data_IF_042911386125
#
_entry.id   IF_042911386125
#
_cell.length_a   1.000
_cell.length_b   1.000
_cell.length_c   1.000
_cell.angle_alpha   90.00
_cell.angle_beta   90.00
_cell.angle_gamma   90.00
#
_symmetry.space_group_name_H-M   'P 1'
#
loop_
_entity.id
_entity.type
_entity.pdbx_description
1 polymer ?
#
# COMPACT_ATOMS: atom_id res chain seq x y z
N UNK A 1 -36.20 1.37 -21.31
CA UNK A 1 -34.50 0.56 -20.39
C UNK A 1 -34.43 1.43 -19.38
N UNK A 2 -35.02 1.13 -18.02
CA UNK A 2 -35.12 2.27 -16.80
C UNK A 2 -33.72 2.69 -16.64
N UNK A 3 -33.29 3.46 -17.05
CA UNK A 3 -31.34 4.12 -16.36
C UNK A 3 -31.77 3.53 -14.40
N UNK A 4 -31.11 2.31 -14.40
CA UNK A 4 -30.47 2.52 -12.75
C UNK A 4 -29.40 3.28 -12.83
N UNK A 5 -29.92 4.05 -11.59
CA UNK A 5 -28.85 4.75 -11.25
C UNK A 5 -27.54 4.51 -10.62
N UNK A 6 -26.43 5.54 -10.22
CA UNK A 6 -25.53 4.80 -9.81
C UNK A 6 -25.56 4.00 -8.70
N UNK A 7 -24.38 3.25 -9.02
CA UNK A 7 -24.15 1.73 -7.71
C UNK A 7 -23.30 2.61 -7.11
N UNK A 8 -23.72 2.19 -5.62
CA UNK A 8 -23.24 2.93 -4.47
C UNK A 8 -22.36 2.54 -4.01
N UNK A 9 -20.99 2.82 -3.54
CA UNK A 9 -20.06 2.39 -3.20
C UNK A 9 -19.99 3.02 -1.63
N UNK A 10 -20.08 2.55 -0.44
CA UNK A 10 -19.91 2.93 0.74
C UNK A 10 -18.48 2.33 1.29
N UNK A 11 -17.07 3.56 1.69
CA UNK A 11 -15.79 2.96 1.66
C UNK A 11 -15.74 3.09 3.41
N UNK A 12 -15.12 2.09 3.99
CA UNK A 12 -14.66 1.61 5.35
C UNK A 12 -13.30 1.71 5.47
N UNK A 13 -12.68 2.18 6.75
CA UNK A 13 -11.35 1.78 7.34
C UNK A 13 -10.29 2.31 6.73
N UNK A 14 -10.41 3.20 5.71
CA UNK A 14 -9.28 4.32 4.88
C UNK A 14 -9.65 5.34 6.61
N UNK A 15 -8.45 6.76 6.75
CA UNK A 15 -8.66 7.26 7.48
C UNK A 15 -9.18 8.85 6.23
N UNK A 16 -9.81 8.46 5.30
CA UNK A 16 -10.59 9.38 4.39
C UNK A 16 -9.63 9.71 3.51
N UNK A 17 -10.40 10.69 3.05
CA UNK A 17 -9.75 11.21 1.66
C UNK A 17 -10.16 12.84 1.90
N UNK A 18 -8.76 14.14 1.25
CA UNK A 18 -7.87 13.94 0.89
C UNK A 18 -6.90 12.85 1.52
N UNK A 19 -5.96 12.14 0.81
CA UNK A 19 -4.99 11.28 1.46
C UNK A 19 -3.79 11.57 1.68
N UNK A 20 -3.57 11.95 3.15
CA UNK A 20 -2.32 12.67 2.93
C UNK A 20 -0.69 11.69 3.35
N UNK A 21 -1.11 10.50 3.61
CA UNK A 21 -0.37 8.84 3.95
C UNK A 21 -0.67 8.25 4.15
N UNK A 22 -0.54 6.93 3.69
CA UNK A 22 -0.50 5.78 3.94
C UNK A 22 -1.23 5.08 3.10
N UNK A 23 -1.17 3.71 2.65
CA UNK A 23 -1.28 2.71 1.67
C UNK A 23 -3.22 3.19 0.80
N UNK A 24 -4.08 2.46 2.44
CA UNK A 24 -5.57 2.78 1.98
C UNK A 24 -5.65 4.05 1.42
N UNK A 25 -5.83 4.85 2.55
CA UNK A 25 -5.78 6.64 2.14
C UNK A 25 -5.58 7.02 0.35
N UNK A 26 -4.10 6.40 -0.03
CA UNK A 26 -3.63 6.71 -1.56
C UNK A 26 -4.32 6.04 -2.41
N UNK A 27 -5.22 4.69 -1.39
CA UNK A 27 -5.58 3.86 -2.85
C UNK A 27 -7.15 4.50 -2.83
N UNK A 28 -8.04 5.19 -1.83
CA UNK A 28 -9.08 5.56 -2.00
C UNK A 28 -8.79 7.15 -2.93
N UNK A 29 -8.21 7.52 -2.58
CA UNK A 29 -7.74 8.72 -3.32
C UNK A 29 -8.20 9.16 -4.64
N UNK A 30 -7.29 7.92 -5.45
CA UNK A 30 -6.89 7.93 -6.52
C UNK A 30 -7.59 7.27 -6.86
N UNK A 31 -8.17 6.03 -6.61
CA UNK A 31 -9.01 5.40 -7.14
C UNK A 31 -10.88 6.04 -7.18
N UNK A 32 -10.92 7.14 -6.25
CA UNK A 32 -12.63 7.97 -6.58
C UNK A 32 -12.18 8.90 -7.38
N UNK A 33 -10.43 9.80 -7.43
CA UNK A 33 -10.25 10.96 -8.34
C UNK A 33 -10.16 9.82 -9.97
N UNK A 34 -10.03 8.85 -10.36
CA UNK A 34 -9.79 8.12 -11.49
C UNK A 34 -11.86 7.91 -11.80
N UNK A 35 -12.72 7.90 -10.77
CA UNK A 35 -13.70 7.35 -11.04
C UNK A 35 -15.29 8.78 -11.08
N UNK A 36 -14.29 10.05 -10.64
CA UNK A 36 -14.73 11.15 -10.63
C UNK A 36 -15.93 11.76 -11.50
N UNK A 37 -15.87 11.30 -12.76
CA UNK A 37 -16.52 11.88 -13.86
C UNK A 37 -17.27 10.60 -14.29
N UNK A 38 -17.49 9.22 -13.78
CA UNK A 38 -17.47 8.61 -14.20
C UNK A 38 -19.55 8.09 -13.26
N UNK A 39 -20.17 8.38 -13.76
CA UNK A 39 -22.07 8.40 -13.69
C UNK A 39 -22.83 7.15 -13.01
N UNK A 40 -21.49 5.95 -13.35
CA UNK A 40 -22.36 4.63 -13.32
C UNK A 40 -22.15 4.24 -11.85
N UNK A 41 -21.03 5.19 -11.08
CA UNK A 41 -20.47 5.02 -9.60
C UNK A 41 -21.01 6.47 -8.75
N UNK A 42 -21.01 6.26 -7.54
CA UNK A 42 -21.27 7.15 -6.36
C UNK A 42 -20.75 6.68 -5.42
N UNK A 43 -19.68 7.58 -5.20
CA UNK A 43 -18.63 6.54 -3.72
C UNK A 43 -19.13 7.18 -2.22
N UNK A 44 -19.14 6.72 -1.28
CA UNK A 44 -19.28 7.39 0.14
C UNK A 44 -18.14 6.89 1.02
N UNK A 45 -17.09 7.78 1.12
CA UNK A 45 -16.20 7.82 1.73
C UNK A 45 -16.14 8.26 3.46
N UNK A 46 -15.77 7.20 4.59
CA UNK A 46 -15.67 7.39 5.87
C UNK A 46 -14.39 8.48 5.84
N UNK A 47 -14.31 9.09 6.72
CA UNK A 47 -12.86 10.29 7.07
C UNK A 47 -12.78 10.31 8.55
N UNK A 48 -11.77 9.58 9.35
CA UNK A 48 -11.32 9.78 10.56
C UNK A 48 -11.81 11.28 11.09
N UNK A 49 -12.09 12.05 11.65
CA UNK A 49 -12.05 13.42 12.37
C UNK A 49 -12.24 13.59 13.67
N UNK A 50 -12.61 14.60 14.32
CA UNK A 50 -12.94 15.50 15.34
C UNK A 50 -14.51 15.48 15.20
N UNK A 51 -14.31 16.54 14.03
CA UNK A 51 -15.52 17.07 13.89
C UNK A 51 -16.57 16.39 12.92
N UNK A 52 -17.88 16.65 13.03
CA UNK A 52 -18.70 15.81 12.22
C UNK A 52 -19.64 16.24 10.86
N UNK A 53 -18.39 16.51 10.01
CA UNK A 53 -18.46 17.27 8.68
C UNK A 53 -18.79 16.32 7.48
N UNK A 54 -19.94 16.75 6.60
CA UNK A 54 -20.17 16.06 5.49
C UNK A 54 -19.46 17.16 4.15
N UNK A 55 -18.65 16.07 3.31
CA UNK A 55 -18.23 17.49 2.25
C UNK A 55 -17.93 16.47 0.77
N UNK A 56 -17.54 17.07 -0.30
CA UNK A 56 -17.70 16.09 -1.47
C UNK A 56 -16.15 16.66 -2.24
N UNK A 57 -15.36 15.15 -2.35
CA UNK A 57 -13.73 15.08 -2.94
C UNK A 57 -13.66 14.27 -3.83
N UNK A 58 -13.58 14.43 -4.84
CA UNK A 58 -13.48 13.67 -6.57
C UNK A 58 -15.10 13.38 -6.55
N UNK A 59 -15.82 14.35 -6.11
CA UNK A 59 -17.26 13.47 -6.81
C UNK A 59 -17.77 12.44 -5.35
N UNK A 60 -16.85 12.02 -4.68
CA UNK A 60 -17.70 11.50 -3.11
C UNK A 60 -17.69 11.95 -2.47
N UNK A 61 -18.86 11.59 -1.85
CA UNK A 61 -19.71 12.04 -0.70
C UNK A 61 -18.94 11.18 0.75
N UNK A 62 -18.05 12.36 1.44
CA UNK A 62 -17.40 12.16 2.39
C UNK A 62 -17.82 12.39 3.83
N UNK A 63 -17.99 11.64 4.65
CA UNK A 63 -18.25 12.26 6.08
C UNK A 63 -17.33 11.44 7.24
N UNK A 64 -17.68 12.48 7.96
CA UNK A 64 -16.39 12.56 9.31
C UNK A 64 -17.42 11.66 10.42
N UNK A 65 -16.34 10.85 10.43
CA UNK A 65 -16.36 9.64 11.92
C UNK A 65 -15.99 10.09 13.21
N UNK A 66 -16.33 10.50 14.32
CA UNK A 66 -15.76 10.86 15.54
C UNK A 66 -15.45 9.76 16.22
N UNK A 67 -14.25 9.82 16.78
CA UNK A 67 -13.06 8.71 17.15
C UNK A 67 -12.46 9.13 18.64
N UNK A 68 -12.64 8.71 19.46
CA UNK A 68 -12.56 9.29 20.91
C UNK A 68 -11.58 8.79 20.93
N UNK A 69 -10.94 9.26 22.30
CA UNK A 69 -8.90 8.97 22.45
C UNK A 69 -9.39 7.23 23.25
N UNK A 70 -9.41 6.57 22.80
CA UNK A 70 -9.24 4.96 23.35
C UNK A 70 -7.85 4.01 22.73
N UNK A 71 -6.93 4.93 22.50
CA UNK A 71 -5.17 3.91 22.54
C UNK A 71 -5.74 2.69 21.24
N UNK A 72 -5.44 1.86 21.04
CA UNK A 72 -5.38 1.03 19.62
C UNK A 72 -6.70 0.63 19.70
N UNK A 73 -7.63 0.75 20.70
CA UNK A 73 -9.18 0.27 20.16
C UNK A 73 -9.65 0.96 19.46
N UNK A 74 -9.02 2.40 18.83
CA UNK A 74 -9.94 3.45 18.09
C UNK A 74 -10.46 2.79 16.40
N UNK A 75 -9.09 1.93 16.34
CA UNK A 75 -9.54 1.82 14.29
C UNK A 75 -10.38 0.58 14.75
N UNK A 76 -11.04 -0.13 15.67
CA UNK A 76 -12.22 -0.56 15.51
C UNK A 76 -13.13 -0.14 15.75
N UNK A 77 -13.26 0.80 16.47
CA UNK A 77 -14.24 1.65 17.29
C UNK A 77 -15.02 2.56 15.75
N UNK A 78 -13.86 3.34 15.08
CA UNK A 78 -13.98 3.92 13.97
C UNK A 78 -14.59 3.55 12.91
N UNK A 79 -14.16 1.86 12.58
CA UNK A 79 -14.69 1.10 11.68
C UNK A 79 -15.94 0.64 11.59
N UNK A 80 -16.74 0.25 13.25
CA UNK A 80 -17.61 0.19 13.38
C UNK A 80 -18.75 1.35 13.56
N UNK A 81 -17.88 2.39 14.15
CA UNK A 81 -18.97 3.73 13.43
C UNK A 81 -19.42 4.22 12.18
N UNK A 82 -18.37 4.03 11.56
CA UNK A 82 -18.45 4.67 9.83
C UNK A 82 -19.61 3.16 9.23
N UNK A 83 -19.45 2.57 9.62
CA UNK A 83 -20.77 0.75 9.44
C UNK A 83 -21.96 0.84 9.57
N UNK A 84 -22.46 1.91 10.98
CA UNK A 84 -23.66 1.93 11.36
C UNK A 84 -23.93 3.65 10.84
N UNK A 85 -23.38 4.30 10.51
CA UNK A 85 -23.22 5.81 9.55
C UNK A 85 -24.03 5.49 8.02
N UNK A 86 -22.71 4.39 7.43
CA UNK A 86 -23.46 3.81 6.42
C UNK A 86 -24.84 3.07 6.07
N UNK A 87 -25.21 2.15 7.05
CA UNK A 87 -26.47 1.19 7.21
C UNK A 87 -27.45 2.51 7.43
N UNK A 88 -27.31 3.36 8.11
CA UNK A 88 -28.57 4.50 8.43
C UNK A 88 -28.57 5.52 7.57
N UNK A 89 -27.57 5.99 6.30
CA UNK A 89 -27.37 6.20 5.35
C UNK A 89 -28.41 5.36 4.41
N UNK A 90 -27.76 4.13 4.19
CA UNK A 90 -28.66 3.33 2.87
C UNK A 90 -29.59 3.45 3.17
N UNK A 91 -30.38 2.98 4.96
CA UNK A 91 -31.43 2.92 4.84
C UNK A 91 -32.38 4.09 4.62
N UNK A 92 -31.93 5.22 5.14
CA UNK A 92 -32.68 6.29 5.08
C UNK A 92 -32.97 6.77 3.68
N UNK A 93 -32.14 6.72 2.75
CA UNK A 93 -31.86 7.39 1.28
C UNK A 93 -32.67 6.19 0.57
N UNK A 94 -32.92 5.11 0.89
CA UNK A 94 -33.33 3.71 0.56
C UNK A 94 -32.71 3.66 -0.82
N UNK A 95 -31.18 3.13 -0.67
CA UNK A 95 -29.94 2.75 -1.89
C UNK A 95 -30.60 1.62 -2.29
N UNK A 96 -30.67 1.61 -3.84
CA UNK A 96 -30.98 0.24 -3.75
C UNK A 96 -29.38 -0.50 -4.28
N UNK A 97 -29.28 -1.76 -3.71
CA UNK A 97 -28.15 -2.52 -3.89
C UNK A 97 -26.72 -1.72 -3.93
N UNK A 98 -26.90 -1.41 -2.68
CA UNK A 98 -25.51 -0.65 -2.32
C UNK A 98 -24.85 -2.03 -1.76
N UNK A 99 -22.96 -1.41 -2.27
CA UNK A 99 -21.82 -2.53 -1.78
C UNK A 99 -21.73 -1.46 -0.74
N UNK A 100 -21.34 -2.32 0.21
CA UNK A 100 -20.09 -1.61 1.73
C UNK A 100 -18.74 -2.81 1.43
N UNK A 101 -17.59 -1.51 1.26
CA UNK A 101 -16.59 -2.55 1.31
C UNK A 101 -15.82 -1.65 2.29
N UNK A 102 -15.25 -2.68 2.93
CA UNK A 102 -14.58 -2.82 4.53
C UNK A 102 -13.06 -3.46 4.24
N UNK A 103 -12.04 -1.97 3.98
CA UNK A 103 -10.63 -2.18 4.38
C UNK A 103 -9.76 -2.69 5.64
N UNK A 104 -9.15 -3.77 5.37
CA UNK A 104 -8.47 -4.41 6.54
C UNK A 104 -9.66 -5.54 7.68
N UNK A 105 -8.99 -6.39 8.21
CA UNK A 105 -9.76 -6.87 8.96
C UNK A 105 -9.71 -6.99 10.40
N UNK A 106 -10.58 -5.78 10.69
CA UNK A 106 -10.50 -5.17 12.49
C UNK A 106 -11.73 -5.25 13.28
N UNK A 107 -12.93 -5.77 12.34
CA UNK A 107 -14.23 -5.83 12.69
C UNK A 107 -14.79 -7.26 13.33
N UNK A 108 -13.93 -8.21 13.09
CA UNK A 108 -14.26 -9.30 12.68
C UNK A 108 -15.77 -10.17 14.02
N UNK A 109 -15.89 -9.57 15.24
CA UNK A 109 -16.91 -9.95 16.36
C UNK A 109 -18.25 -9.45 15.54
N UNK A 110 -18.28 -8.18 14.80
CA UNK A 110 -19.03 -7.44 14.15
C UNK A 110 -19.71 -7.78 12.92
N UNK A 111 -18.97 -8.54 12.14
CA UNK A 111 -18.91 -8.58 10.59
C UNK A 111 -20.39 -9.30 10.08
N UNK A 112 -20.32 -10.67 10.91
CA UNK A 112 -21.84 -11.04 10.79
C UNK A 112 -23.32 -9.99 11.16
N UNK A 113 -23.65 -9.46 11.87
CA UNK A 113 -24.56 -8.04 11.82
C UNK A 113 -24.37 -7.38 10.95
N UNK A 114 -23.20 -6.65 10.65
CA UNK A 114 -23.38 -6.12 9.62
C UNK A 114 -23.72 -6.22 8.42
N UNK A 115 -23.38 -7.52 7.77
CA UNK A 115 -23.85 -8.45 7.02
C UNK A 115 -25.30 -8.33 6.85
N UNK A 116 -25.29 -8.99 7.73
CA UNK A 116 -26.83 -9.56 7.92
C UNK A 116 -27.80 -8.37 7.46
N UNK A 117 -27.70 -6.88 8.20
CA UNK A 117 -28.00 -5.95 8.24
C UNK A 117 -28.35 -5.27 6.14
N UNK A 118 -26.80 -5.70 6.20
CA UNK A 118 -26.46 -4.51 4.56
C UNK A 118 -27.23 -5.57 3.59
N UNK A 119 -27.38 -6.93 3.58
CA UNK A 119 -28.24 -7.99 3.22
C UNK A 119 -30.21 -7.82 2.95
N UNK A 120 -30.46 -7.34 4.42
CA UNK A 120 -31.88 -6.73 4.32
C UNK A 120 -32.19 -5.27 3.92
N UNK A 121 -31.39 -4.69 3.70
CA UNK A 121 -31.03 -3.57 2.54
C UNK A 121 -31.28 -3.71 1.01
N UNK A 122 -30.73 -4.78 0.65
CA UNK A 122 -30.51 -5.54 -0.39
C UNK A 122 -29.36 -5.43 -1.18
N UNK A 123 -28.42 -4.75 -0.07
CA UNK A 123 -26.57 -4.89 -0.63
C UNK A 123 -25.90 -6.28 -0.03
N UNK A 124 -24.60 -5.90 -0.47
CA UNK A 124 -23.22 -6.67 -0.24
C UNK A 124 -22.49 -6.05 0.40
N UNK A 125 -21.51 -7.33 1.38
CA UNK A 125 -20.58 -6.58 1.68
C UNK A 125 -19.21 -7.51 1.56
N UNK A 126 -18.68 -6.54 0.81
CA UNK A 126 -16.75 -6.76 0.38
C UNK A 126 -15.63 -6.68 1.21
N UNK A 127 -14.74 -7.26 1.46
CA UNK A 127 -13.50 -7.20 2.55
C UNK A 127 -11.98 -7.09 1.54
N UNK A 128 -11.40 -6.33 2.07
CA UNK A 128 -10.24 -6.22 1.54
C UNK A 128 -9.09 -6.28 3.41
N UNK A 129 -8.34 -8.08 2.96
CA UNK A 129 -8.19 -8.27 4.08
C UNK A 129 -6.95 -7.48 4.01
N UNK A 130 -6.43 -6.81 3.76
CA UNK A 130 -4.60 -6.33 3.50
C UNK A 130 -3.72 -7.37 3.79
N UNK A 131 -2.57 -6.84 4.44
CA UNK A 131 -1.42 -8.56 4.50
C UNK A 131 -1.85 -8.97 5.80
N UNK A 132 -0.98 -9.64 5.97
CA UNK A 132 -0.98 -11.01 7.46
C UNK A 132 -0.37 -9.59 8.56
N UNK A 133 -1.53 -8.92 8.88
CA UNK A 133 -1.39 -8.03 10.05
C UNK A 133 -1.30 -8.34 11.28
N UNK A 134 -1.53 -9.83 11.72
CA UNK A 134 -1.36 -10.54 12.85
C UNK A 134 0.08 -11.01 12.94
N UNK A 135 0.82 -10.59 12.38
CA UNK A 135 2.44 -11.19 11.71
C UNK A 135 3.55 -10.05 12.23
N UNK A 136 2.63 -8.68 12.50
CA UNK A 136 3.88 -7.39 11.98
C UNK A 136 4.31 -7.71 13.70
N UNK A 137 5.32 -7.45 13.80
CA UNK A 137 6.11 -7.30 15.01
C UNK A 137 5.71 -6.37 16.17
N UNK A 138 5.30 -5.34 15.78
CA UNK A 138 4.65 -4.01 16.57
C UNK A 138 3.48 -4.33 17.58
N UNK A 139 2.86 -6.02 17.29
CA UNK A 139 1.21 -6.24 17.88
C UNK A 139 1.70 -7.43 19.07
N UNK A 140 1.65 -7.09 20.65
CA UNK A 140 2.05 -8.71 21.26
C UNK A 140 0.94 -9.54 20.72
N UNK A 141 1.75 -10.41 21.37
CA UNK A 141 0.36 -11.88 21.24
C UNK A 141 -0.64 -12.04 21.45
N UNK A 142 -1.70 -11.41 22.33
CA UNK A 142 -3.10 -11.31 22.46
C UNK A 142 -3.83 -10.55 21.56
N UNK A 143 -3.04 -9.26 21.03
CA UNK A 143 -3.45 -8.70 19.85
C UNK A 143 -2.91 -9.23 18.34
N UNK A 144 -2.05 -9.95 18.27
CA UNK A 144 -1.69 -10.70 17.00
C UNK A 144 -2.84 -12.01 16.91
N UNK A 145 -3.43 -12.44 18.15
CA UNK A 145 -4.64 -13.35 18.24
C UNK A 145 -5.30 -13.08 18.15
N UNK A 146 -5.96 -11.58 18.04
CA UNK A 146 -7.76 -11.22 17.99
C UNK A 146 -7.41 -10.74 16.06
N UNK A 147 -6.39 -10.61 15.99
CA UNK A 147 -6.27 -10.08 14.29
C UNK A 147 -6.54 -11.41 13.55
N UNK A 148 -5.84 -12.51 13.90
CA UNK A 148 -5.89 -13.94 12.76
C UNK A 148 -7.51 -14.14 13.54
N UNK A 149 -7.97 -13.86 14.59
CA UNK A 149 -9.30 -14.41 14.69
C UNK A 149 -10.31 -13.56 13.88
N UNK A 150 -10.18 -12.07 14.03
CA UNK A 150 -11.14 -11.02 13.47
C UNK A 150 -10.96 -11.45 12.06
N UNK A 151 -9.62 -11.63 11.22
CA UNK A 151 -9.67 -12.31 9.89
C UNK A 151 -10.56 -13.48 9.77
N UNK A 152 -10.56 -14.10 10.64
CA UNK A 152 -11.11 -15.81 10.36
C UNK A 152 -12.84 -15.21 10.36
N UNK A 153 -13.35 -14.48 11.11
CA UNK A 153 -14.37 -14.10 11.24
C UNK A 153 -15.35 -13.17 9.92
N UNK A 154 -14.39 -12.35 9.40
CA UNK A 154 -14.68 -11.32 8.58
C UNK A 154 -14.80 -12.10 6.78
N UNK A 155 -13.84 -13.34 6.98
CA UNK A 155 -13.46 -13.92 5.91
C UNK A 155 -14.75 -14.94 5.75
N UNK A 156 -15.11 -15.04 6.75
CA UNK A 156 -16.26 -16.41 7.21
C UNK A 156 -17.73 -15.35 6.89
N UNK A 157 -18.11 -14.22 6.97
CA UNK A 157 -18.90 -13.40 7.05
C UNK A 157 -19.32 -12.24 5.92
N UNK A 158 -18.13 -12.10 4.69
CA UNK A 158 -18.02 -11.65 3.80
C UNK A 158 -18.77 -11.96 2.51
N UNK A 159 -19.26 -11.14 1.98
CA UNK A 159 -19.83 -11.92 0.52
C UNK A 159 -18.62 -11.88 -0.79
N UNK A 160 -17.53 -11.06 -0.41
CA UNK A 160 -16.39 -11.24 -1.16
C UNK A 160 -15.28 -10.85 -0.67
N UNK A 161 -14.13 -11.79 -0.26
CA UNK A 161 -12.56 -10.75 -0.36
C UNK A 161 -12.07 -10.00 -1.35
N UNK A 162 -11.90 -9.05 -1.70
CA UNK A 162 -10.88 -8.40 -2.34
C UNK A 162 -9.45 -8.49 -2.10
N UNK A 163 -8.48 -8.89 -2.76
CA UNK A 163 -7.68 -9.47 -2.07
C UNK A 163 -6.28 -8.72 -2.65
N UNK A 164 -5.59 -7.69 -2.22
CA UNK A 164 -4.70 -7.23 -3.11
C UNK A 164 -3.41 -7.50 -4.03
N UNK A 165 -2.98 -9.35 -3.52
CA UNK A 165 -1.80 -9.97 -4.25
C UNK A 165 -2.86 -11.41 -4.39
N UNK A 166 -2.21 -11.76 -5.52
CA UNK A 166 -2.87 -13.45 -5.46
C UNK A 166 -2.14 -14.44 -4.56
N UNK A 167 -1.12 -14.51 -3.92
CA UNK A 167 -0.29 -14.69 -2.87
C UNK A 167 -1.29 -14.50 -1.90
N UNK A 168 -1.85 -13.45 -1.54
CA UNK A 168 -3.17 -13.21 -0.86
C UNK A 168 -4.31 -13.85 -1.03
N UNK A 169 -4.95 -14.28 -1.97
CA UNK A 169 -5.98 -14.55 -1.97
C UNK A 169 -5.83 -16.06 -1.74
N UNK A 170 -4.66 -16.67 -2.62
CA UNK A 170 -4.44 -17.95 -2.47
C UNK A 170 -4.53 -18.56 -0.63
N UNK A 171 -3.26 -17.43 -0.04
CA UNK A 171 -3.85 -18.00 1.40
C UNK A 171 -5.13 -17.67 1.95
N UNK A 172 -5.98 -16.53 1.90
CA UNK A 172 -7.52 -16.70 2.42
C UNK A 172 -8.30 -17.98 1.60
N UNK A 173 -7.94 -18.51 0.55
CA UNK A 173 -8.61 -19.35 0.20
C UNK A 173 -7.99 -21.13 0.49
N UNK A 174 -6.79 -21.10 0.97
CA UNK A 174 -6.26 -22.48 1.40
C UNK A 174 -6.60 -22.18 3.43
N UNK A 175 -5.93 -20.85 3.88
CA UNK A 175 -6.05 -21.06 5.36
C UNK A 175 -7.81 -21.40 5.90
N UNK A 176 -8.56 -20.57 5.04
CA UNK A 176 -10.07 -19.99 5.35
C UNK A 176 -11.17 -21.11 4.54
N UNK A 177 -10.61 -22.64 4.04
CA UNK A 177 -11.08 -23.35 2.94
C UNK A 177 -12.80 -23.76 3.34
N UNK A 178 -12.62 -23.80 5.22
CA UNK A 178 -13.82 -24.43 5.67
C UNK A 178 -15.13 -23.56 5.50
N UNK A 179 -15.14 -22.55 5.41
CA UNK A 179 -16.11 -21.07 4.59
C UNK A 179 -15.95 -21.31 3.65
N UNK A 180 -15.45 -21.67 2.21
CA UNK A 180 -15.38 -21.86 0.89
C UNK A 180 -15.59 -20.16 0.36
N UNK A 181 -14.65 -19.53 1.04
CA UNK A 181 -14.94 -18.11 0.73
C UNK A 181 -14.70 -17.37 -0.43
N UNK A 182 -15.67 -16.66 -1.18
CA UNK A 182 -15.72 -15.92 -2.40
C UNK A 182 -14.16 -15.23 -2.38
N UNK A 183 -13.75 -15.29 -2.98
CA UNK A 183 -12.18 -14.08 -3.57
C UNK A 183 -12.17 -13.60 -5.33
N UNK A 184 -11.81 -12.70 -5.29
CA UNK A 184 -10.87 -12.21 -6.35
C UNK A 184 -9.49 -11.00 -5.85
N UNK A 185 -8.59 -11.24 -6.82
CA UNK A 185 -7.53 -10.24 -7.16
C UNK A 185 -7.78 -8.92 -7.51
N UNK A 186 -7.24 -8.23 -7.04
CA UNK A 186 -7.56 -6.77 -7.46
C UNK A 186 -6.51 -5.84 -6.73
N UNK A 187 -5.19 -5.63 -7.24
CA UNK A 187 -4.46 -4.98 -6.42
C UNK A 187 -4.32 -3.32 -6.11
N UNK A 188 -3.21 -2.78 -5.58
CA UNK A 188 -2.93 -1.57 -6.12
C UNK A 188 -2.21 -0.83 -6.91
N UNK A 189 -2.54 0.37 -7.31
CA UNK A 189 -2.33 1.21 -8.69
C UNK A 189 -0.58 1.64 -8.17
N UNK A 190 -0.41 1.97 -9.69
CA UNK A 190 1.15 2.63 -9.12
C UNK A 190 0.54 3.98 -10.63
N UNK A 191 1.70 4.90 -10.69
CA UNK A 191 1.42 6.11 -11.93
C UNK A 191 2.47 5.82 -12.98
N UNK A 192 2.27 5.03 -14.51
CA UNK A 192 3.66 5.23 -14.93
C UNK A 192 3.90 5.69 -15.84
N UNK A 193 3.68 6.95 -15.58
CA UNK A 193 4.30 8.53 -16.17
C UNK A 193 5.61 8.89 -15.53
N UNK A 194 6.26 9.53 -16.00
CA UNK A 194 7.51 9.91 -15.39
C UNK A 194 7.27 10.99 -14.77
N UNK A 195 8.10 11.52 -13.72
CA UNK A 195 7.84 12.66 -12.98
C UNK A 195 7.32 14.16 -13.78
N UNK A 196 7.11 15.13 -12.99
CA UNK A 196 6.54 16.23 -13.89
C UNK A 196 7.76 17.30 -14.09
N UNK A 197 8.75 16.84 -13.11
CA UNK A 197 9.87 17.48 -12.22
C UNK A 197 11.16 17.47 -13.68
N UNK A 198 11.69 18.30 -13.97
CA UNK A 198 12.39 18.55 -15.01
C UNK A 198 13.77 17.87 -13.78
N UNK A 199 14.86 17.90 -14.73
CA UNK A 199 16.18 17.61 -14.20
C UNK A 199 17.25 18.39 -13.46
N UNK A 200 16.53 20.01 -13.66
CA UNK A 200 17.10 21.32 -13.21
C UNK A 200 16.33 21.84 -12.43
N UNK A 201 15.38 21.09 -12.38
CA UNK A 201 13.78 22.04 -11.28
C UNK A 201 14.62 22.30 -9.81
N UNK A 202 14.55 23.14 -9.04
CA UNK A 202 14.69 23.87 -7.94
C UNK A 202 14.53 23.31 -6.49
N UNK A 203 13.25 22.20 -6.49
CA UNK A 203 13.04 21.61 -5.69
C UNK A 203 14.37 20.25 -5.60
N UNK A 204 14.20 19.67 -7.02
CA UNK A 204 14.84 18.44 -6.76
C UNK A 204 17.13 18.84 -6.57
N UNK A 205 17.29 19.81 -6.97
CA UNK A 205 18.54 20.70 -7.08
C UNK A 205 18.57 20.69 -5.44
N UNK A 206 17.50 21.54 -4.89
CA UNK A 206 17.62 21.74 -3.03
C UNK A 206 18.05 20.49 -2.50
N UNK A 207 16.92 19.24 -2.90
CA UNK A 207 16.96 17.94 -1.70
C UNK A 207 18.86 17.38 -2.18
N UNK A 208 19.40 17.66 -3.52
CA UNK A 208 20.49 16.92 -3.79
C UNK A 208 21.21 17.66 -2.82
N UNK A 209 21.66 18.94 -2.52
CA UNK A 209 22.55 19.94 -2.14
C UNK A 209 22.44 19.74 -0.38
N UNK A 210 20.58 19.45 -0.16
CA UNK A 210 20.74 19.55 1.15
C UNK A 210 21.54 17.86 1.51
N UNK A 211 20.96 16.82 1.02
CA UNK A 211 21.55 15.50 1.46
C UNK A 211 23.06 15.11 0.96
N UNK A 212 23.72 16.08 0.37
CA UNK A 212 25.06 15.87 -0.55
C UNK A 212 24.76 14.70 -1.61
N UNK A 213 23.89 14.67 -2.46
CA UNK A 213 23.64 13.47 -2.83
C UNK A 213 23.43 13.93 -4.59
N UNK A 214 23.49 13.45 -5.68
CA UNK A 214 23.67 13.05 -7.24
C UNK A 214 22.84 12.42 -8.27
N UNK A 215 22.28 12.68 -9.23
CA UNK A 215 21.86 11.41 -9.92
C UNK A 215 22.56 10.52 -10.42
N UNK A 216 21.86 9.51 -10.11
CA UNK A 216 22.80 7.99 -10.43
C UNK A 216 23.86 7.88 -9.39
N UNK A 217 24.20 8.45 -8.33
CA UNK A 217 24.82 8.43 -7.19
C UNK A 217 24.30 7.30 -6.04
N UNK A 218 23.47 7.14 -5.81
CA UNK A 218 23.08 6.26 -4.94
C UNK A 218 21.77 5.10 -4.97
N UNK A 219 21.80 4.43 -4.14
CA UNK A 219 20.84 3.11 -3.75
C UNK A 219 19.52 4.07 -2.85
N UNK A 220 18.58 3.53 -2.90
CA UNK A 220 17.48 4.68 -2.29
C UNK A 220 16.53 3.08 -1.96
N UNK A 221 15.72 3.50 -0.74
CA UNK A 221 14.78 2.61 0.00
C UNK A 221 13.66 3.92 0.34
N UNK A 222 12.29 3.34 0.05
CA UNK A 222 11.24 4.21 0.50
C UNK A 222 10.20 3.79 1.14
N UNK A 223 10.18 3.83 2.36
CA UNK A 223 9.23 3.03 3.19
C UNK A 223 9.29 3.20 5.04
N UNK A 224 8.19 2.80 5.83
CA UNK A 224 7.99 2.95 6.80
C UNK A 224 9.23 2.32 7.76
N UNK A 225 9.85 2.92 8.48
CA UNK A 225 10.73 2.83 9.49
C UNK A 225 10.72 1.57 10.62
N UNK A 226 10.17 0.33 10.24
CA UNK A 226 9.95 -0.99 10.87
C UNK A 226 10.72 -2.09 10.38
N UNK A 227 11.02 -3.23 11.65
CA UNK A 227 11.73 -4.30 11.87
C UNK A 227 11.39 -5.22 10.46
N UNK A 228 10.29 -5.79 9.70
CA UNK A 228 9.36 -6.52 9.25
C UNK A 228 9.66 -5.77 7.75
N UNK A 229 10.60 -4.61 7.57
CA UNK A 229 11.21 -4.31 5.99
C UNK A 229 12.48 -4.37 6.07
N UNK A 230 13.23 -5.03 6.78
CA UNK A 230 14.06 -5.29 6.89
C UNK A 230 15.50 -3.85 6.36
N UNK A 231 15.05 -3.30 7.47
CA UNK A 231 16.26 -2.12 7.42
C UNK A 231 17.98 -2.40 8.06
N UNK A 232 17.55 -3.32 8.98
CA UNK A 232 18.80 -3.60 9.51
C UNK A 232 19.91 -4.54 8.30
N UNK A 233 19.23 -5.55 7.77
CA UNK A 233 19.82 -6.71 6.84
C UNK A 233 20.40 -5.47 5.38
N UNK A 234 19.33 -4.95 4.98
CA UNK A 234 20.15 -3.88 3.93
C UNK A 234 21.25 -2.69 4.41
N UNK A 235 21.01 -2.46 5.54
CA UNK A 235 22.51 -1.71 5.85
C UNK A 235 23.78 -2.12 6.10
N UNK A 236 23.10 -3.68 6.82
CA UNK A 236 24.24 -4.42 6.93
C UNK A 236 25.13 -4.66 5.55
N UNK A 237 24.47 -5.77 5.02
CA UNK A 237 24.99 -5.40 3.94
C UNK A 237 25.48 -4.76 2.48
N UNK A 238 24.75 -3.64 2.59
CA UNK A 238 25.18 -2.51 2.27
C UNK A 238 26.32 -2.14 2.79
N UNK A 239 26.96 -1.76 4.01
CA UNK A 239 28.26 -1.62 4.33
C UNK A 239 29.12 -2.45 4.16
N UNK A 240 28.82 -3.68 3.86
CA UNK A 240 30.05 -4.97 3.89
C UNK A 240 30.09 -5.31 2.27
N UNK A 241 29.36 -4.42 1.41
CA UNK A 241 29.71 -4.34 -0.08
C UNK A 241 30.81 -3.23 -0.04
N UNK A 242 31.49 -3.43 -1.52
CA UNK A 242 32.53 -3.14 -2.41
C UNK A 242 31.60 -1.40 -2.64
N UNK A 243 30.79 -1.24 -2.63
CA UNK A 243 29.78 -0.27 -3.22
C UNK A 243 30.67 1.42 -2.90
N UNK A 244 30.71 2.54 -3.40
CA UNK A 244 31.69 4.13 -3.45
C UNK A 244 29.89 4.71 -3.56
N UNK A 245 28.85 4.03 -4.11
CA UNK A 245 27.65 5.13 -3.74
C UNK A 245 27.17 5.55 -2.20
N UNK A 246 26.06 6.02 -2.29
CA UNK A 246 25.50 6.35 -1.33
C UNK A 246 24.06 5.38 -0.86
N UNK A 247 24.19 5.22 0.34
CA UNK A 247 22.26 4.42 0.37
C UNK A 247 21.38 5.60 0.68
N UNK A 248 20.60 6.48 0.04
CA UNK A 248 19.64 7.28 0.83
C UNK A 248 18.63 6.89 1.39
N UNK A 249 17.94 6.64 2.27
CA UNK A 249 17.17 5.87 3.06
C UNK A 249 15.68 7.46 3.47
N UNK A 250 14.68 7.18 2.76
CA UNK A 250 13.32 7.69 3.09
C UNK A 250 12.21 7.13 3.53
N UNK A 251 12.55 8.09 4.90
CA UNK A 251 11.97 7.37 5.91
C UNK A 251 11.53 8.00 6.88
N UNK A 252 10.36 7.86 7.81
CA UNK A 252 9.97 8.43 8.76
C UNK A 252 10.72 7.95 9.88
N UNK A 253 11.72 8.17 10.69
CA UNK A 253 12.86 7.69 11.66
C UNK A 253 12.39 7.47 13.27
N UNK A 254 12.17 6.31 13.53
CA UNK A 254 11.41 6.33 15.07
C UNK A 254 12.51 6.30 16.20
N UNK A 255 12.80 7.21 16.58
CA UNK A 255 14.17 7.34 17.53
C UNK A 255 14.84 6.02 18.18
N UNK A 256 14.02 5.07 19.29
CA UNK A 256 14.17 3.96 19.84
C UNK A 256 14.69 2.74 18.80
N UNK A 257 14.02 2.90 17.14
CA UNK A 257 14.51 1.52 16.47
C UNK A 257 15.66 2.39 15.65
N UNK A 258 15.85 3.50 15.65
CA UNK A 258 17.03 4.01 14.89
C UNK A 258 18.42 3.97 15.66
N UNK A 259 18.19 4.02 17.27
CA UNK A 259 19.17 4.01 18.04
C UNK A 259 19.53 2.65 18.59
N UNK A 260 18.60 1.34 18.51
CA UNK A 260 18.88 -0.14 18.73
C UNK A 260 19.38 -0.33 17.13
N UNK A 261 19.19 -0.13 16.25
CA UNK A 261 19.62 -0.07 14.66
C UNK A 261 21.34 0.53 14.96
N UNK A 262 21.46 1.74 15.07
CA UNK A 262 23.05 1.99 15.41
C UNK A 262 23.70 1.39 16.12
N UNK A 263 23.48 0.77 17.59
CA UNK A 263 24.29 -0.04 18.22
C UNK A 263 24.35 -1.28 17.55
N UNK A 264 23.22 -1.92 16.81
CA UNK A 264 23.70 -3.24 15.97
C UNK A 264 24.50 -3.46 15.02
N UNK A 265 24.85 -2.62 14.17
CA UNK A 265 25.13 -1.79 12.90
C UNK A 265 25.83 -1.30 13.39
N UNK A 266 26.43 -0.24 13.94
CA UNK A 266 27.50 0.70 14.13
C UNK A 266 27.16 1.86 12.02
N UNK A 267 25.94 1.69 11.83
CA UNK A 267 26.08 2.56 10.48
C UNK A 267 26.35 4.02 10.50
N UNK A 268 26.20 5.00 12.01
CA UNK A 268 26.28 5.67 12.08
C UNK A 268 28.45 6.45 11.75
N UNK A 269 28.74 4.80 11.37
CA UNK A 269 30.55 4.95 11.09
C UNK A 269 30.49 4.85 9.66
N UNK A 270 29.81 5.16 8.54
CA UNK A 270 29.41 5.32 7.49
C UNK A 270 29.12 6.25 7.19
N UNK A 271 29.53 6.97 6.39
CA UNK A 271 29.62 8.37 5.34
C UNK A 271 27.99 7.87 4.44
N UNK A 272 28.48 7.06 3.94
CA UNK A 272 27.25 6.33 2.21
C UNK A 272 26.59 6.62 3.02
N UNK A 273 25.98 5.96 4.48
CA UNK A 273 24.41 5.62 5.17
C UNK A 273 23.80 7.29 4.82
N UNK A 274 22.91 7.84 4.24
CA UNK A 274 21.75 8.60 4.69
C UNK A 274 20.63 8.96 4.84
N UNK A 275 19.87 9.05 5.82
CA UNK A 275 18.54 9.17 6.44
C UNK A 275 18.29 10.88 6.17
N UNK A 276 17.46 11.30 4.81
CA UNK A 276 17.24 12.22 4.22
C UNK A 276 15.98 12.55 4.59
N UNK A 277 15.12 11.92 5.69
CA UNK A 277 13.82 12.27 6.24
C UNK A 277 12.53 11.86 5.11
N UNK A 278 11.95 12.47 5.06
CA UNK A 278 10.22 12.19 4.61
C UNK A 278 10.24 13.34 3.72
N UNK A 279 9.72 12.44 2.69
CA UNK A 279 9.34 13.61 1.38
C UNK A 279 7.63 13.23 1.00
N UNK A 280 6.84 14.28 1.16
CA UNK A 280 5.64 14.34 0.85
C UNK A 280 5.27 14.90 -0.71
N UNK A 281 6.30 15.90 -1.14
CA UNK A 281 5.97 15.91 -2.73
C UNK A 281 6.61 15.04 -3.74
N UNK A 282 5.01 14.58 -3.93
CA UNK A 282 4.91 13.32 -4.77
C UNK A 282 5.61 13.16 -6.10
N UNK A 283 5.79 14.24 -6.78
CA UNK A 283 6.22 14.77 -7.86
C UNK A 283 8.04 14.97 -7.79
N UNK A 284 8.26 15.21 -6.54
CA UNK A 284 9.63 15.18 -6.51
C UNK A 284 10.22 13.69 -5.74
N UNK A 285 9.44 13.05 -4.86
CA UNK A 285 9.77 11.55 -4.99
C UNK A 285 9.96 10.65 -5.99
N UNK A 286 8.88 10.55 -6.68
CA UNK A 286 9.06 10.54 -8.30
C UNK A 286 10.17 10.59 -8.70
N UNK A 287 10.80 11.47 -8.73
CA UNK A 287 11.71 12.50 -9.71
C UNK A 287 13.12 11.61 -8.80
N UNK A 288 13.14 11.30 -7.57
CA UNK A 288 14.07 10.90 -6.53
C UNK A 288 14.58 9.72 -7.30
N UNK A 289 13.16 9.03 -7.38
CA UNK A 289 13.63 7.33 -7.84
C UNK A 289 13.96 7.32 -9.24
N UNK A 290 13.36 7.99 -10.19
CA UNK A 290 14.11 7.94 -11.27
C UNK A 290 15.60 7.85 -11.40
N UNK A 291 15.73 9.14 -10.64
CA UNK A 291 17.34 9.14 -10.41
C UNK A 291 18.12 8.74 -9.81
N UNK A 292 17.37 7.91 -8.93
CA UNK A 292 18.45 6.52 -8.40
C UNK A 292 19.19 5.67 -8.67
N UNK A 293 20.64 5.27 -8.42
CA UNK A 293 21.01 4.09 -9.42
C UNK A 293 19.81 2.94 -9.28
N UNK A 294 20.04 2.58 -7.80
CA UNK A 294 18.81 1.39 -8.24
C UNK A 294 18.53 1.54 -5.96
N UNK A 295 17.09 0.58 -6.84
CA UNK A 295 15.94 0.86 -5.47
C UNK A 295 16.27 -0.48 -4.66
N UNK A 296 16.36 -0.21 -3.20
CA UNK A 296 16.28 -1.52 -2.41
C UNK A 296 14.51 -1.58 -1.96
N UNK A 297 14.17 -3.16 -2.00
CA UNK A 297 13.02 -3.49 -1.29
C UNK A 297 13.00 -4.66 -0.54
N UNK A 298 12.97 -4.49 0.83
CA UNK A 298 12.85 -5.41 1.77
C UNK A 298 11.78 -5.58 2.36
N UNK A 299 10.27 -5.28 2.10
CA UNK A 299 9.28 -5.74 2.78
C UNK A 299 9.28 -7.00 2.57
N UNK A 300 8.65 -7.88 3.73
CA UNK A 300 8.53 -9.03 4.16
C UNK A 300 6.89 -9.53 4.45
N UNK A 301 6.22 -8.68 4.62
CA UNK A 301 4.64 -8.56 5.41
C UNK A 301 4.13 -8.17 4.69
N UNK A 302 3.10 -8.49 3.95
CA UNK A 302 2.00 -7.69 3.57
C UNK A 302 1.56 -8.50 2.15
N UNK A 303 0.75 -7.79 1.35
CA UNK A 303 0.10 -8.19 -0.12
C UNK A 303 0.99 -7.04 -0.80
N UNK A 304 0.71 -7.06 -2.07
CA UNK A 304 1.30 -5.73 -2.95
C UNK A 304 1.38 -4.61 -2.45
N UNK A 305 2.51 -3.61 -2.46
CA UNK A 305 3.33 -2.85 -1.72
C UNK A 305 3.61 -1.52 -2.73
N UNK A 306 2.61 -0.59 -2.54
CA UNK A 306 2.87 0.73 -3.56
C UNK A 306 4.12 1.45 -3.63
N UNK A 307 4.86 1.34 -3.01
CA UNK A 307 6.32 1.73 -2.82
C UNK A 307 6.87 0.91 -3.85
N UNK A 308 6.72 -0.11 -3.95
CA UNK A 308 6.92 -1.56 -4.69
C UNK A 308 6.73 -0.98 -6.09
N UNK A 309 5.41 -0.73 -6.60
CA UNK A 309 4.76 -0.72 -7.78
C UNK A 309 5.25 0.38 -8.54
N UNK A 310 5.39 1.75 -7.84
CA UNK A 310 6.18 2.96 -8.23
C UNK A 310 7.94 3.08 -7.95
N UNK A 311 7.95 2.21 -7.25
CA UNK A 311 9.81 1.76 -7.82
C UNK A 311 9.71 0.84 -8.96
N UNK A 312 9.41 0.25 -9.35
CA UNK A 312 9.15 -0.44 -10.62
C UNK A 312 8.79 0.27 -11.45
N UNK A 313 7.90 0.85 -11.17
CA UNK A 313 7.55 2.82 -12.63
C UNK A 313 8.86 3.73 -12.68
N UNK A 314 9.45 3.68 -11.99
CA UNK A 314 9.97 4.74 -11.61
C UNK A 314 11.69 4.29 -12.32
N UNK A 315 12.73 3.37 -11.08
CA UNK A 315 13.57 3.22 -11.44
C UNK A 315 14.37 2.46 -11.90
N UNK A 316 14.73 2.24 -13.09
CA UNK A 316 15.72 0.69 -13.85
C UNK A 316 16.36 -0.55 -12.82
N UNK A 317 16.49 -0.02 -12.19
CA UNK A 317 17.06 -1.24 -11.35
C UNK A 317 16.83 -1.73 -9.85
N UNK A 318 16.27 -2.59 -9.83
CA UNK A 318 15.10 -2.82 -8.64
C UNK A 318 16.01 -4.30 -8.09
N UNK A 319 16.31 -4.01 -6.25
CA UNK A 319 16.81 -5.38 -5.71
C UNK A 319 16.11 -5.34 -4.72
N UNK A 320 15.12 -6.45 -5.08
CA UNK A 320 13.96 -7.29 -3.67
C UNK A 320 14.42 -7.71 -2.96
N UNK A 321 13.55 -7.94 -2.05
CA UNK A 321 13.89 -9.54 -0.91
C UNK A 321 12.86 -10.43 -1.91
N UNK A 322 13.54 -11.76 -1.59
CA UNK A 322 13.00 -12.93 -2.38
C UNK A 322 11.56 -13.41 -1.82
N UNK A 323 10.60 -12.76 -2.20
CA UNK A 323 9.59 -13.37 -1.17
C UNK A 323 8.30 -13.05 -2.54
N UNK A 324 7.30 -13.61 -2.20
CA UNK A 324 6.24 -14.17 -2.76
C UNK A 324 5.67 -13.17 -3.57
N UNK A 325 5.47 -12.21 -2.52
CA UNK A 325 4.32 -10.92 -3.19
C UNK A 325 5.22 -9.82 -3.89
N UNK A 326 6.55 -10.20 -3.83
CA UNK A 326 7.62 -8.82 -4.43
C UNK A 326 7.85 -9.88 -5.67
N UNK A 327 7.86 -10.97 -5.88
CA UNK A 327 8.43 -11.76 -7.16
C UNK A 327 6.96 -11.42 -8.23
N UNK A 328 5.87 -11.93 -7.89
CA UNK A 328 4.62 -11.88 -8.36
C UNK A 328 4.45 -10.63 -8.99
N UNK A 329 5.06 -9.34 -8.12
CA UNK A 329 4.72 -7.96 -8.93
C UNK A 329 5.77 -7.64 -10.09
N UNK A 330 6.61 -8.08 -9.43
CA UNK A 330 8.38 -7.12 -10.75
C UNK A 330 9.02 -8.52 -11.24
N UNK A 331 8.03 -9.95 -11.14
CA UNK A 331 8.97 -10.83 -12.17
C UNK A 331 9.85 -10.71 -12.72
N UNK A 332 10.78 -11.05 -13.68
CA UNK A 332 12.05 -10.48 -14.58
C UNK A 332 12.08 -9.26 -14.82
N UNK A 333 11.69 -8.32 -14.06
CA UNK A 333 11.97 -6.67 -14.08
C UNK A 333 12.92 -6.43 -12.88
N UNK A 334 12.94 -7.39 -12.17
CA UNK A 334 13.86 -7.01 -11.00
C UNK A 334 15.14 -8.02 -10.83
N UNK A 335 16.20 -8.00 -9.55
CA UNK A 335 16.73 -8.95 -9.06
C UNK A 335 16.64 -8.99 -7.60
N UNK A 336 16.94 -10.58 -7.11
CA UNK A 336 16.53 -10.92 -5.96
C UNK A 336 17.39 -11.36 -4.94
N UNK A 337 17.46 -11.23 -3.59
CA UNK A 337 18.27 -11.17 -2.37
C UNK A 337 17.30 -12.12 -1.42
N UNK A 338 18.22 -12.66 -0.83
CA UNK A 338 17.83 -13.75 0.45
C UNK A 338 18.00 -12.72 1.75
N UNK A 339 18.01 -12.96 3.00
CA UNK A 339 18.26 -12.37 3.85
C UNK A 339 19.66 -13.33 4.65
N UNK A 340 20.28 -14.31 3.83
CA UNK A 340 21.61 -14.68 3.83
C UNK A 340 22.70 -13.83 3.71
N UNK A 341 23.38 -14.10 5.27
CA UNK A 341 24.64 -13.15 5.13
C UNK A 341 25.44 -13.19 3.91
N UNK A 342 25.90 -11.64 3.41
CA UNK A 342 26.79 -11.76 2.09
C UNK A 342 25.62 -11.88 1.00
N UNK A 343 24.69 -12.14 0.71
CA UNK A 343 24.09 -12.32 -0.64
C UNK A 343 23.15 -10.89 -0.95
N UNK A 344 22.77 -10.38 -0.05
CA UNK A 344 22.70 -8.35 -1.32
C UNK A 344 24.33 -8.15 -1.07
N UNK A 345 24.67 -8.44 -0.06
CA UNK A 345 26.31 -8.00 -0.01
C UNK A 345 27.15 -7.88 -2.20
N UNK A 346 26.47 -9.39 -2.25
CA UNK A 346 27.07 -10.21 -3.63
C UNK A 346 26.81 -9.29 -4.52
N UNK A 347 25.12 -9.05 -4.54
CA UNK A 347 24.26 -8.96 -5.37
C UNK A 347 24.44 -7.02 -5.70
N UNK A 348 24.41 -6.28 -4.61
CA UNK A 348 25.17 -4.98 -4.90
C UNK A 348 26.27 -4.86 -5.91
N UNK A 349 27.62 -5.95 -5.64
CA UNK A 349 29.13 -5.22 -5.92
C UNK A 349 28.58 -5.78 -7.59
N UNK A 350 27.90 -7.19 -7.91
CA UNK A 350 27.21 -7.06 -9.09
C UNK A 350 27.00 -5.84 -9.95
N UNK A 351 25.66 -5.75 -9.17
CA UNK A 351 24.92 -4.49 -9.40
C UNK A 351 25.79 -3.32 -10.08
N UNK A 352 26.91 -2.48 -9.21
CA UNK A 352 27.64 -1.42 -9.66
C UNK A 352 28.55 -2.22 -10.86
N UNK A 353 28.72 -3.45 -10.78
CA UNK A 353 29.61 -4.25 -12.05
C UNK A 353 28.73 -3.84 -13.71
N UNK A 354 27.25 -3.96 -13.39
CA UNK A 354 26.64 -3.90 -14.52
C UNK A 354 26.45 -3.32 -15.60
N UNK A 355 26.26 -3.57 -16.91
CA UNK A 355 26.19 -2.65 -17.94
C UNK A 355 25.19 -1.99 -18.09
N UNK A 356 25.51 -0.77 -18.22
CA UNK A 356 24.04 -0.08 -18.83
C UNK A 356 22.86 -0.24 -19.51
N UNK A 357 23.23 -1.22 -20.76
CA UNK A 357 22.33 -1.76 -21.14
C UNK A 357 21.40 -2.92 -20.75
N UNK A 358 22.02 -3.85 -19.66
CA UNK A 358 21.33 -4.74 -18.91
C UNK A 358 20.78 -3.91 -18.12
N UNK A 359 20.96 -3.02 -16.85
CA UNK A 359 20.29 -1.88 -16.05
C UNK A 359 18.43 -1.68 -16.78
N UNK A 360 18.81 -1.17 -18.18
CA UNK A 360 17.56 -0.19 -18.75
C UNK A 360 17.04 -1.35 -19.42
N UNK A 361 17.71 -2.39 -19.42
CA UNK A 361 16.75 -3.99 -19.67
C UNK A 361 16.04 -4.51 -18.93
N UNK A 362 16.64 -3.98 -17.27
CA UNK A 362 15.72 -4.51 -16.94
C UNK A 362 14.05 -3.46 -16.38
N UNK A 363 14.92 -2.10 -16.56
CA UNK A 363 13.66 -0.92 -15.93
C UNK A 363 12.60 -1.05 -17.12
N UNK A 364 13.51 -1.32 -18.27
CA UNK A 364 11.86 -1.38 -19.67
C UNK A 364 11.06 -2.65 -18.96
N UNK A 365 11.62 -3.67 -18.57
CA UNK A 365 10.35 -4.70 -18.10
C UNK A 365 9.84 -4.51 -17.00
N UNK A 366 10.14 -3.89 -16.36
CA UNK A 366 9.56 -3.87 -14.59
C UNK A 366 8.58 -2.42 -15.51
N UNK A 367 8.71 -1.45 -15.35
CA UNK A 367 7.70 -0.25 -16.65
C UNK A 367 6.82 -1.24 -17.15
N UNK A 368 6.74 -1.60 -17.89
CA UNK A 368 6.06 -2.06 -18.95
C UNK A 368 5.02 -3.11 -18.10
N UNK A 369 5.41 -4.07 -17.04
CA UNK A 369 5.02 -4.75 -16.17
C UNK A 369 3.91 -3.88 -15.33
N UNK A 370 4.58 -3.14 -14.51
CA UNK A 370 3.53 -2.09 -14.02
C UNK A 370 2.45 -1.29 -14.92
N UNK A 371 2.51 -0.40 -15.78
CA UNK A 371 2.02 -0.35 -17.22
C UNK A 371 0.83 -1.36 -17.49
N UNK A 372 0.90 -2.58 -18.08
CA UNK A 372 0.09 -3.28 -18.17
C UNK A 372 -0.81 -4.34 -17.46
N UNK A 373 -0.52 -4.15 -15.70
CA UNK A 373 -1.09 -4.96 -14.91
C UNK A 373 -1.25 -4.10 -13.74
N UNK A 374 -0.64 -2.91 -13.35
CA UNK A 374 -0.64 -2.18 -12.06
C UNK A 374 -0.58 -0.71 -12.28
N UNK A 375 -1.07 -0.25 -13.56
CA UNK A 375 -1.38 1.24 -14.00
C UNK A 375 -2.62 1.69 -12.85
N UNK A 376 -3.16 2.98 -12.39
CA UNK A 376 -3.90 3.33 -11.90
C UNK A 376 -5.27 3.27 -12.92
N UNK A 377 -5.15 3.45 -14.11
CA UNK A 377 -6.46 3.48 -14.87
C UNK A 377 -6.63 1.61 -15.15
N UNK A 378 -5.62 1.01 -15.10
CA UNK A 378 -6.21 -0.49 -15.27
C UNK A 378 -6.85 -0.96 -14.20
N UNK A 379 -6.17 -0.77 -13.06
CA UNK A 379 -6.67 -0.67 -11.68
C UNK A 379 -8.24 -0.10 -11.29
N UNK A 380 -8.58 0.64 -11.86
CA UNK A 380 -9.58 1.61 -11.35
C UNK A 380 -10.60 1.08 -12.49
N UNK A 381 -10.28 0.44 -13.71
CA UNK A 381 -11.39 -0.45 -14.71
C UNK A 381 -11.94 -1.43 -14.45
N UNK A 382 -10.98 -2.40 -13.21
CA UNK A 382 -11.18 -3.25 -12.29
C UNK A 382 -12.13 -3.76 -11.40
N UNK A 383 -12.01 -2.20 -10.49
CA UNK A 383 -12.91 -2.28 -9.25
C UNK A 383 -13.88 -1.39 -10.04
N UNK A 384 -14.24 -0.56 -11.18
CA UNK A 384 -15.50 -0.45 -11.82
C UNK A 384 -16.19 -1.65 -12.44
N UNK A 385 -15.57 -2.63 -13.09
CA UNK A 385 -16.50 -3.81 -13.07
C UNK A 385 -16.79 -4.52 -11.93
N UNK A 386 -15.68 -4.70 -10.78
CA UNK A 386 -16.29 -5.33 -9.60
C UNK A 386 -17.88 -4.54 -9.18
N UNK A 387 -17.88 -3.11 -9.24
CA UNK A 387 -18.86 -2.74 -8.38
C UNK A 387 -19.87 -2.85 -8.89
N UNK A 388 -19.85 -2.91 -10.85
CA UNK A 388 -20.99 -2.56 -11.56
C UNK A 388 -21.88 -3.47 -11.75
N UNK A 389 -20.95 -5.05 -11.92
CA UNK A 389 -21.54 -6.41 -12.22
C UNK A 389 -22.54 -6.32 -11.23
N UNK A 390 -23.66 -7.03 -12.11
CA UNK A 390 -24.60 -7.37 -11.56
C UNK A 390 -24.25 -9.23 -10.91
N UNK A 391 -24.39 -9.12 -9.83
CA UNK A 391 -23.78 -10.65 -9.13
C UNK A 391 -25.51 -11.40 -9.30
#
# INVERSE_FOLDING_TARGET
>A
MSASGPRHVFIVGSKGIPGSYGGYETFVDRLTERHQDDLSLKYHVACKARDSKRFVYHNADCFDVNVPDIGPAQAIWYDVAALHDCVSYIRRNRIPRPVVYVLACRIGPFTAHFQRVIHKLGGELYVNPDGHEWMRAKWSRPVRAYWKWSEKLMTRHSDLMVCDSVNMERYIREEYSEYSPKTTFISYGADARPSALSDDDPKLLGWYREHGLSPKSYYLVVGRFVPENNYETMIREFMASGSERDFALVTNVSDKFLEELKQRTGFDKDSRIRFVGTVYDRELLMKIRENAYAYFHGHEVGGTNPSLLEALASTDLNLLLDVGFNREVAEDGALYWSKKPGDLAVLINRADAMDPEEIRALGVRARRRIHDAYSWEHIANQYKQLFTHKS
#
